data_IF_529800303200
#
_entry.id   IF_529800303200
#
_cell.length_a   1.000
_cell.length_b   1.000
_cell.length_c   1.000
_cell.angle_alpha   90.00
_cell.angle_beta   90.00
_cell.angle_gamma   90.00
#
_symmetry.space_group_name_H-M   'P 1'
#
loop_
_entity.id
_entity.type
_entity.pdbx_description
1 polymer ?
#
# COMPACT_ATOMS: atom_id res chain seq x y z
N UNK A 1 -15.62 15.11 19.64
CA UNK A 1 -15.08 14.52 18.89
C UNK A 1 -15.00 13.30 18.78
N UNK A 2 -15.20 12.38 18.26
CA UNK A 2 -14.59 10.74 18.65
C UNK A 2 -13.46 10.64 17.72
N UNK A 3 -12.57 10.15 18.44
CA UNK A 3 -10.71 10.12 18.15
C UNK A 3 -11.39 8.40 16.89
N UNK A 4 -10.60 8.82 15.88
CA UNK A 4 -10.59 7.45 14.80
C UNK A 4 -9.15 6.23 15.09
N UNK A 5 -10.05 5.46 15.28
CA UNK A 5 -9.22 4.42 15.80
C UNK A 5 -7.96 3.99 14.39
N UNK A 6 -8.31 3.73 13.19
CA UNK A 6 -7.88 4.01 12.20
C UNK A 6 -6.70 5.35 11.59
N UNK A 7 -6.49 5.71 12.61
CA UNK A 7 -5.46 7.00 12.34
C UNK A 7 -4.16 6.55 13.20
N UNK A 8 -3.68 5.72 14.29
CA UNK A 8 -3.15 5.54 15.15
C UNK A 8 -2.49 4.02 14.31
N UNK A 9 -0.57 3.90 14.41
CA UNK A 9 -0.18 2.80 14.71
C UNK A 9 -0.26 1.90 15.98
N UNK A 10 0.41 0.98 16.31
CA UNK A 10 -0.16 0.00 17.44
C UNK A 10 0.31 0.57 18.91
N UNK A 11 2.06 1.38 18.68
CA UNK A 11 2.70 2.21 19.40
C UNK A 11 2.04 3.70 19.93
N UNK A 12 1.27 4.26 18.95
CA UNK A 12 0.55 5.72 19.14
C UNK A 12 -0.83 5.14 19.96
N UNK A 13 -1.57 4.02 19.74
CA UNK A 13 -2.87 3.60 20.38
C UNK A 13 -2.56 3.03 21.42
N UNK A 14 -1.24 2.48 21.70
CA UNK A 14 -1.12 2.07 23.07
C UNK A 14 -1.02 3.02 24.41
N UNK A 15 -0.36 4.20 24.01
CA UNK A 15 0.03 5.63 24.36
C UNK A 15 -1.19 6.31 24.76
N UNK A 16 -1.80 6.37 23.55
CA UNK A 16 -3.95 6.56 23.68
C UNK A 16 -3.71 5.64 24.35
N UNK A 17 -4.16 4.40 24.69
CA UNK A 17 -5.06 3.80 25.81
C UNK A 17 -4.46 3.83 27.47
N UNK A 18 -3.11 4.10 27.55
CA UNK A 18 -2.64 4.09 28.39
C UNK A 18 -3.23 5.54 29.35
N UNK A 19 -3.37 7.21 28.22
CA UNK A 19 -3.80 8.10 28.99
C UNK A 19 -5.69 7.50 28.58
N UNK A 20 -6.15 6.59 28.50
CA UNK A 20 -7.59 6.46 28.99
C UNK A 20 -7.48 5.64 30.45
N UNK A 21 -6.54 5.61 30.71
CA UNK A 21 -6.11 4.68 32.00
C UNK A 21 -6.30 2.65 32.13
N UNK A 22 -6.15 2.63 30.60
CA UNK A 22 -6.34 1.22 30.19
C UNK A 22 -4.83 0.26 29.80
N UNK A 23 -4.57 -0.80 30.25
CA UNK A 23 -3.34 -1.83 29.84
C UNK A 23 -3.24 -1.74 28.49
N UNK A 24 -1.61 -1.79 28.17
CA UNK A 24 -1.15 -2.04 26.62
C UNK A 24 -1.60 -3.20 25.81
N UNK A 25 -2.30 -4.54 26.56
CA UNK A 25 -2.34 -5.37 25.90
C UNK A 25 -4.06 -5.31 25.25
N UNK A 26 -4.55 -4.20 25.73
CA UNK A 26 -6.18 -3.57 25.54
C UNK A 26 -6.05 -3.28 23.88
N UNK A 27 -5.35 -2.09 23.79
CA UNK A 27 -4.91 -1.75 22.71
C UNK A 27 -4.46 -2.40 21.53
N UNK A 28 -3.20 -3.25 21.80
CA UNK A 28 -3.45 -4.13 20.82
C UNK A 28 -4.54 -5.80 20.47
N UNK A 29 -5.39 -5.82 21.65
CA UNK A 29 -6.97 -6.59 20.96
C UNK A 29 -7.73 -5.72 19.99
N UNK A 30 -7.72 -4.42 20.49
CA UNK A 30 -8.72 -3.49 19.59
C UNK A 30 -8.17 -3.02 18.22
N UNK A 31 -6.68 -3.33 18.48
CA UNK A 31 -5.86 -3.17 16.96
C UNK A 31 -5.92 -4.18 16.12
N UNK A 32 -5.95 -5.52 17.02
CA UNK A 32 -6.30 -6.49 15.93
C UNK A 32 -7.34 -6.94 15.39
N UNK A 33 -8.80 -6.72 16.51
CA UNK A 33 -10.11 -6.47 16.09
C UNK A 33 -10.50 -5.72 15.05
N UNK A 34 -9.81 -4.13 14.96
CA UNK A 34 -10.21 -3.39 13.71
C UNK A 34 -9.33 -3.84 12.51
N UNK A 35 -7.56 -4.21 12.77
CA UNK A 35 -6.90 -4.64 11.32
C UNK A 35 -7.32 -5.46 11.03
N UNK A 36 -6.85 -6.69 11.83
CA UNK A 36 -7.12 -8.32 11.28
C UNK A 36 -8.54 -8.67 10.83
N UNK A 37 -9.70 -8.24 11.74
CA UNK A 37 -10.96 -8.82 11.88
C UNK A 37 -12.13 -7.81 10.74
N UNK A 38 -11.37 -6.49 10.54
CA UNK A 38 -12.17 -5.48 9.58
C UNK A 38 -13.45 -5.38 10.50
N UNK A 39 -13.30 -5.11 11.49
CA UNK A 39 -14.58 -5.36 12.76
C UNK A 39 -14.49 -3.18 13.09
N UNK A 40 -15.49 -2.80 12.67
CA UNK A 40 -16.05 -1.19 13.58
C UNK A 40 -16.58 -1.37 14.29
N UNK A 41 -17.60 -2.08 14.24
CA UNK A 41 -18.63 -2.46 16.21
C UNK A 41 -17.67 -2.65 17.13
N UNK A 42 -17.87 -1.18 18.23
CA UNK A 42 -17.11 -2.48 19.91
C UNK A 42 -17.96 -3.44 20.32
N UNK A 43 -19.10 -3.58 19.93
CA UNK A 43 -20.08 -4.25 20.55
C UNK A 43 -19.89 -6.09 19.92
N UNK A 44 -19.23 -5.64 19.08
CA UNK A 44 -18.54 -7.37 18.31
C UNK A 44 -17.20 -7.84 19.03
N UNK A 45 -16.41 -6.99 19.98
CA UNK A 45 -15.72 -7.08 20.08
C UNK A 45 -15.54 -8.14 21.53
N UNK A 46 -15.88 -9.20 21.29
CA UNK A 46 -16.18 -9.98 22.38
C UNK A 46 -15.32 -10.53 23.30
N UNK A 47 -14.27 -10.35 23.08
CA UNK A 47 -13.13 -10.52 24.11
C UNK A 47 -12.22 -9.24 24.58
N UNK A 48 -13.52 -8.28 24.67
CA UNK A 48 -13.42 -6.84 25.57
C UNK A 48 -14.30 -7.19 26.87
N UNK A 49 -13.79 -6.70 27.77
CA UNK A 49 -14.81 -6.14 29.01
C UNK A 49 -16.19 -5.52 28.63
N UNK A 50 -17.27 -5.46 28.86
CA UNK A 50 -17.99 -4.47 28.48
C UNK A 50 -17.89 -3.33 28.96
N UNK A 51 -17.47 -3.11 30.20
CA UNK A 51 -17.56 -1.72 30.46
C UNK A 51 -15.73 -0.85 29.63
N UNK A 52 -15.33 -1.53 28.78
CA UNK A 52 -14.63 -0.96 27.87
C UNK A 52 -15.08 -0.68 26.61
N UNK A 53 -16.09 -1.58 26.28
CA UNK A 53 -16.59 -1.61 24.80
C UNK A 53 -17.43 -0.09 25.66
N UNK A 54 -18.30 0.01 26.15
CA UNK A 54 -18.80 1.11 26.28
C UNK A 54 -18.34 2.67 26.29
N UNK A 55 -17.13 2.50 26.92
CA UNK A 55 -16.33 3.50 26.94
C UNK A 55 -15.58 4.04 25.70
N UNK A 56 -15.19 2.89 24.80
CA UNK A 56 -14.75 3.12 23.60
C UNK A 56 -16.12 3.70 22.74
N UNK A 57 -16.93 3.10 22.56
CA UNK A 57 -17.90 4.14 21.96
C UNK A 57 -18.34 5.66 22.19
N UNK A 58 -17.86 5.78 23.31
CA UNK A 58 -18.12 7.54 23.54
C UNK A 58 -16.58 8.29 23.28
N UNK A 59 -15.76 7.75 23.21
CA UNK A 59 -14.69 8.60 23.04
C UNK A 59 -13.60 8.04 21.53
N UNK A 60 -14.24 7.00 21.30
CA UNK A 60 -13.52 6.56 19.64
C UNK A 60 -14.67 6.16 18.72
N UNK A 61 -14.11 5.89 17.71
CA UNK A 61 -14.44 5.45 16.17
C UNK A 61 -13.59 4.62 15.50
N UNK A 62 -13.91 3.48 14.79
CA UNK A 62 -13.54 3.48 13.37
C UNK A 62 -14.08 3.79 12.16
N UNK A 63 -14.00 4.71 11.54
CA UNK A 63 -14.14 5.29 10.42
C UNK A 63 -12.97 5.33 9.07
N UNK A 64 -13.69 4.44 8.29
CA UNK A 64 -12.81 4.31 7.13
C UNK A 64 -13.51 5.43 5.99
N UNK A 65 -12.86 5.40 5.18
CA UNK A 65 -13.88 6.25 3.65
C UNK A 65 -14.33 5.42 3.19
N UNK A 66 -15.63 6.15 3.23
CA UNK A 66 -16.77 5.53 2.29
C UNK A 66 -16.74 5.52 0.77
N UNK A 67 -17.27 4.41 0.19
CA UNK A 67 -17.51 4.07 -1.32
C UNK A 67 -18.24 5.46 -1.76
N UNK A 68 -17.87 6.01 -2.55
CA UNK A 68 -18.99 7.04 -3.65
C UNK A 68 -19.21 6.02 -5.06
N UNK A 69 -18.21 5.17 -5.51
CA UNK A 69 -18.59 4.79 -6.27
C UNK A 69 -17.32 3.30 -7.11
N UNK A 70 -18.02 2.38 -7.19
CA UNK A 70 -16.85 1.05 -7.73
C UNK A 70 -17.51 0.85 -9.40
N UNK A 71 -16.37 0.85 -9.92
CA UNK A 71 -16.34 -0.28 -11.21
C UNK A 71 -15.80 -1.24 -10.98
N UNK A 72 -16.24 -2.37 -12.23
CA UNK A 72 -15.56 -3.49 -11.80
C UNK A 72 -15.10 -3.89 -13.60
N UNK A 73 -13.78 -3.98 -14.13
CA UNK A 73 -13.44 -4.56 -15.04
C UNK A 73 -13.69 -6.09 -15.56
N UNK A 74 -13.55 -6.66 -16.83
CA UNK A 74 -13.72 -7.79 -16.95
C UNK A 74 -12.97 -8.58 -16.67
N UNK A 75 -11.57 -8.50 -16.31
CA UNK A 75 -10.42 -8.86 -16.29
C UNK A 75 -10.39 -8.10 -14.72
N UNK A 76 -11.75 -8.52 -13.14
CA UNK A 76 -11.56 -8.65 -12.45
C UNK A 76 -11.07 -7.48 -11.45
N UNK A 77 -10.49 -6.48 -12.19
CA UNK A 77 -10.12 -5.10 -11.89
C UNK A 77 -11.05 -4.30 -10.98
N UNK A 78 -10.79 -3.87 -9.57
CA UNK A 78 -12.20 -3.53 -9.46
C UNK A 78 -11.33 -1.66 -9.31
N UNK A 79 -12.11 -0.64 -9.31
CA UNK A 79 -11.83 0.71 -9.08
C UNK A 79 -13.02 1.39 -8.06
N UNK A 80 -12.13 1.49 -7.06
CA UNK A 80 -13.36 2.45 -6.27
C UNK A 80 -12.52 4.34 -5.91
N UNK A 81 -14.01 4.68 -6.22
CA UNK A 81 -13.71 5.93 -5.65
C UNK A 81 -13.93 6.56 -4.08
N UNK A 82 -13.04 7.05 -3.22
CA UNK A 82 -13.68 6.87 -2.08
C UNK A 82 -13.84 8.62 -1.63
N UNK A 83 -15.01 8.79 -0.67
CA UNK A 83 -15.14 10.15 -0.37
C UNK A 83 -13.99 10.51 1.02
N UNK A 84 -13.10 11.03 0.53
CA UNK A 84 -12.60 11.83 1.71
C UNK A 84 -12.81 13.40 2.59
N UNK A 85 -14.17 13.56 2.74
CA UNK A 85 -14.50 14.85 3.40
C UNK A 85 -14.35 15.61 2.24
N UNK A 86 -15.25 17.23 2.31
CA UNK A 86 -15.24 18.49 1.52
C UNK A 86 -15.42 18.19 0.33
N UNK A 87 -15.92 17.56 -0.37
CA UNK A 87 -16.32 16.99 -1.37
C UNK A 87 -15.34 16.97 -2.35
N UNK A 88 -14.05 16.28 -1.95
CA UNK A 88 -13.36 15.46 -2.40
C UNK A 88 -13.32 14.04 -2.23
N UNK A 89 -12.52 13.54 -3.43
CA UNK A 89 -12.70 12.21 -3.84
C UNK A 89 -11.05 11.47 -4.10
N UNK A 90 -10.94 10.39 -3.50
CA UNK A 90 -9.73 9.67 -3.72
C UNK A 90 -9.90 7.93 -4.65
N UNK A 91 -9.07 7.72 -5.54
CA UNK A 91 -9.44 6.52 -6.32
C UNK A 91 -8.19 5.57 -5.84
N UNK A 92 -8.96 4.10 -5.15
CA UNK A 92 -8.10 3.44 -5.20
C UNK A 92 -8.28 1.89 -6.43
N UNK A 93 -7.15 1.40 -6.64
CA UNK A 93 -7.27 -0.25 -7.88
C UNK A 93 -7.28 -1.05 -7.15
N UNK A 94 -8.00 -2.09 -7.30
CA UNK A 94 -7.46 -3.76 -6.87
C UNK A 94 -7.27 -4.09 -8.34
N UNK A 95 -6.02 -5.02 -8.48
CA UNK A 95 -5.73 -5.56 -9.25
C UNK A 95 -5.34 -7.06 -9.03
N UNK A 96 -6.55 -8.46 -9.11
CA UNK A 96 -6.52 -9.57 -9.37
C UNK A 96 -5.26 -10.08 -10.30
N UNK A 97 -4.50 -11.08 -9.54
CA UNK A 97 -3.79 -11.80 -10.68
C UNK A 97 -3.61 -13.34 -10.09
N UNK A 98 -3.48 -14.20 -10.73
CA UNK A 98 -3.25 -15.51 -10.19
C UNK A 98 -2.84 -15.93 -9.02
N UNK A 99 -2.01 -15.75 -7.96
CA UNK A 99 -1.63 -15.69 -6.84
C UNK A 99 -1.77 -14.56 -5.85
N UNK A 100 -2.01 -13.57 -6.17
CA UNK A 100 -1.97 -12.09 -5.63
C UNK A 100 -2.76 -11.28 -5.62
N UNK A 101 -3.43 -10.43 -4.59
CA UNK A 101 -4.27 -9.20 -5.33
C UNK A 101 -3.69 -7.73 -5.12
N UNK A 102 -3.12 -7.20 -6.04
CA UNK A 102 -2.38 -5.74 -5.57
C UNK A 102 -3.42 -4.60 -5.42
N UNK A 103 -3.65 -4.00 -4.39
CA UNK A 103 -4.03 -2.72 -4.25
C UNK A 103 -3.56 -1.52 -4.57
N UNK A 104 -3.82 -0.48 -5.37
CA UNK A 104 -2.85 0.48 -5.42
C UNK A 104 -4.18 1.64 -4.61
N UNK A 105 -3.22 1.88 -3.84
CA UNK A 105 -3.78 3.37 -2.95
C UNK A 105 -3.16 4.50 -3.08
N UNK A 106 -4.24 5.90 -2.84
CA UNK A 106 -4.07 7.10 -2.70
C UNK A 106 -3.38 7.79 -1.70
N UNK A 107 -2.21 8.56 -1.95
CA UNK A 107 -1.82 9.75 -0.46
C UNK A 107 -1.82 10.96 -0.42
N UNK A 108 -2.22 11.52 -1.17
CA UNK A 108 -2.69 13.15 -1.48
C UNK A 108 -4.43 13.21 -2.66
N UNK A 109 -5.13 14.09 -1.91
CA UNK A 109 -5.71 14.90 -2.95
C UNK A 109 -5.51 15.89 -4.11
N UNK A 110 -5.02 15.44 -5.30
CA UNK A 110 -4.29 16.09 -5.86
C UNK A 110 -2.91 15.87 -5.89
N UNK A 111 -1.93 16.71 -6.68
CA UNK A 111 -0.52 16.63 -6.71
C UNK A 111 0.02 17.72 -6.92
N UNK A 112 1.29 18.49 -6.21
CA UNK A 112 1.51 19.40 -6.56
C UNK A 112 2.63 19.32 -7.87
N UNK A 113 3.42 18.44 -8.31
CA UNK A 113 4.53 18.01 -8.73
C UNK A 113 4.18 18.15 -10.24
N UNK A 114 2.66 18.31 -11.13
CA UNK A 114 2.69 18.44 -11.75
C UNK A 114 2.89 17.93 -13.47
N UNK A 115 3.21 16.54 -12.85
CA UNK A 115 3.89 15.57 -14.49
C UNK A 115 2.84 15.20 -15.51
N UNK A 116 3.33 16.50 -16.69
CA UNK A 116 2.42 16.74 -17.71
C UNK A 116 1.58 15.57 -18.29
N UNK A 117 2.17 14.33 -17.90
CA UNK A 117 1.60 12.96 -18.27
C UNK A 117 0.40 12.64 -17.41
N UNK A 118 0.35 13.16 -15.93
CA UNK A 118 -0.51 12.68 -14.82
C UNK A 118 -1.78 13.20 -14.73
N UNK A 119 -2.77 13.09 -14.39
CA UNK A 119 -4.22 13.53 -14.55
C UNK A 119 -4.95 14.24 -13.01
N UNK A 120 -3.89 13.32 -12.30
CA UNK A 120 -3.78 14.01 -11.01
C UNK A 120 -2.54 15.22 -10.64
N UNK A 121 -1.97 15.41 -11.63
CA UNK A 121 -1.01 16.63 -11.19
C UNK A 121 -1.80 17.44 -12.01
N UNK A 122 -2.76 17.15 -12.87
CA UNK A 122 -3.40 18.58 -13.61
C UNK A 122 -4.22 19.20 -12.62
N UNK A 123 -5.14 18.18 -11.56
CA UNK A 123 -6.24 18.61 -10.55
C UNK A 123 -5.33 19.74 -9.85
N UNK A 124 -3.93 20.01 -9.26
CA UNK A 124 -3.15 20.57 -8.46
C UNK A 124 -3.37 19.79 -7.21
N UNK A 125 -2.74 20.27 -6.03
CA UNK A 125 -2.54 20.04 -4.56
C UNK A 125 -3.70 20.18 -3.96
N UNK A 126 -4.66 20.10 -3.20
CA UNK A 126 -5.07 20.44 -2.69
C UNK A 126 -5.12 19.93 -1.10
N UNK A 127 -4.78 18.71 -0.11
CA UNK A 127 -4.28 18.18 0.94
C UNK A 127 -3.95 17.04 1.16
N UNK A 128 -2.61 16.84 1.85
CA UNK A 128 -2.79 15.54 2.09
C UNK A 128 -3.45 14.56 2.66
N UNK A 129 -3.69 13.30 2.76
CA UNK A 129 -4.61 12.18 3.33
C UNK A 129 -3.78 11.79 5.01
N UNK A 130 -4.80 11.54 5.51
CA UNK A 130 -4.77 11.38 7.05
C UNK A 130 -4.11 9.76 7.08
N UNK A 131 -3.62 9.16 8.02
CA UNK A 131 -3.72 7.76 8.34
C UNK A 131 -4.27 6.70 7.97
N UNK A 132 -5.83 7.55 8.84
CA UNK A 132 -7.14 6.41 8.53
C UNK A 132 -7.70 6.14 7.25
N UNK A 133 -7.57 7.65 6.50
CA UNK A 133 -7.75 7.98 4.73
C UNK A 133 -6.97 7.19 4.05
N UNK A 134 -5.37 6.57 4.51
CA UNK A 134 -4.41 6.03 3.62
C UNK A 134 -5.16 4.17 3.97
N UNK A 135 -4.93 3.86 5.21
CA UNK A 135 -5.45 2.91 5.80
C UNK A 135 -6.56 2.20 5.40
N UNK A 136 -7.49 3.43 5.59
CA UNK A 136 -8.72 3.15 5.31
C UNK A 136 -9.35 2.53 4.24
N UNK A 137 -8.33 3.26 2.90
CA UNK A 137 -8.44 2.21 1.68
C UNK A 137 -8.40 0.84 1.77
N UNK A 138 -7.35 0.39 1.90
CA UNK A 138 -7.09 -1.15 2.49
C UNK A 138 -8.13 -1.81 2.76
N UNK A 139 -8.44 -1.04 4.26
CA UNK A 139 -9.39 -1.69 5.20
C UNK A 139 -11.20 -2.06 4.65
N UNK A 140 -11.38 -1.08 3.48
CA UNK A 140 -12.62 -1.24 2.97
C UNK A 140 -12.84 -2.11 1.91
N UNK A 141 -10.93 -2.35 1.26
CA UNK A 141 -11.15 -2.91 -0.22
C UNK A 141 -11.01 -4.05 0.37
N UNK A 142 -10.61 -4.70 1.68
CA UNK A 142 -10.17 -6.14 1.96
C UNK A 142 -12.04 -6.64 2.57
N UNK A 143 -12.28 -5.67 3.13
CA UNK A 143 -14.07 -5.63 3.27
C UNK A 143 -14.71 -6.24 2.05
N UNK A 144 -14.71 -5.14 1.41
CA UNK A 144 -15.64 -5.15 0.60
C UNK A 144 -15.26 -6.29 -0.91
N UNK A 145 -13.92 -6.59 -1.06
CA UNK A 145 -13.75 -8.23 -1.79
C UNK A 145 -14.38 -9.47 -1.25
N UNK A 146 -14.22 -9.30 0.00
CA UNK A 146 -14.70 -10.48 0.87
C UNK A 146 -16.10 -10.93 0.24
N UNK A 147 -16.84 -9.69 0.97
CA UNK A 147 -17.96 -9.45 0.63
C UNK A 147 -18.55 -10.16 -0.94
N UNK A 148 -17.47 -9.71 -2.20
CA UNK A 148 -17.79 -10.10 -3.67
C UNK A 148 -17.98 -11.30 -3.37
N UNK A 149 -16.55 -11.91 -3.17
CA UNK A 149 -16.38 -13.52 -2.91
C UNK A 149 -17.36 -14.38 -2.03
N UNK A 150 -18.23 -13.96 -1.40
CA UNK A 150 -19.44 -14.67 -0.56
C UNK A 150 -20.11 -14.65 -1.35
N UNK A 151 -20.72 -13.06 -2.41
CA UNK A 151 -21.39 -13.28 -3.05
C UNK A 151 -21.50 -14.03 -4.29
N UNK A 152 -20.09 -14.83 -4.50
CA UNK A 152 -20.09 -15.75 -5.79
C UNK A 152 -19.64 -14.62 -7.34
N UNK A 153 -19.30 -13.53 -6.92
CA UNK A 153 -19.19 -12.78 -7.83
C UNK A 153 -17.63 -12.88 -8.45
N UNK A 154 -17.20 -14.07 -9.08
CA UNK A 154 -15.79 -14.20 -9.63
C UNK A 154 -14.74 -14.25 -9.28
N UNK A 155 -14.70 -13.78 -7.76
CA UNK A 155 -13.34 -13.38 -7.20
C UNK A 155 -13.01 -14.77 -6.82
N UNK A 156 -11.96 -15.59 -7.26
CA UNK A 156 -10.76 -16.74 -6.06
C UNK A 156 -10.30 -16.14 -5.30
N UNK A 157 -10.40 -16.19 -4.47
CA UNK A 157 -9.47 -15.96 -2.82
C UNK A 157 -8.64 -16.98 -3.30
N UNK A 158 -7.01 -16.95 -3.50
CA UNK A 158 -5.86 -17.58 -3.88
C UNK A 158 -5.95 -18.88 -2.72
N UNK A 159 -5.60 -20.05 -3.79
CA UNK A 159 -5.79 -21.05 -3.95
C UNK A 159 -5.20 -21.45 -2.64
N UNK A 160 -5.62 -22.39 -1.71
CA UNK A 160 -5.18 -23.22 -0.46
C UNK A 160 -3.83 -23.76 -1.19
N UNK A 161 -2.67 -23.29 -0.04
CA UNK A 161 -1.49 -23.54 -0.68
C UNK A 161 -1.27 -24.91 -0.28
N UNK A 162 -0.98 -25.88 -1.26
CA UNK A 162 -0.78 -27.22 -0.93
C UNK A 162 0.14 -27.78 0.19
N UNK A 163 -0.76 -28.74 1.43
CA UNK A 163 -0.26 -28.73 2.78
C UNK A 163 1.26 -29.60 2.25
N UNK A 164 2.07 -29.54 2.56
CA UNK A 164 3.10 -30.09 2.24
C UNK A 164 3.28 -31.85 3.01
N UNK A 165 2.43 -32.03 2.84
CA UNK A 165 2.15 -33.63 3.37
C UNK A 165 2.25 -34.68 1.47
N UNK A 166 3.30 -34.79 1.51
CA UNK A 166 3.73 -36.05 0.83
C UNK A 166 3.59 -37.21 1.86
N UNK A 167 2.80 -37.86 0.75
CA UNK A 167 2.26 -39.55 1.57
C UNK A 167 3.33 -40.41 1.74
N UNK A 168 3.81 -40.66 2.65
CA UNK A 168 5.45 -41.88 2.91
C UNK A 168 4.70 -42.44 4.42
N UNK A 169 4.44 -43.64 3.95
CA UNK A 169 4.05 -44.74 4.43
C UNK A 169 4.87 -45.53 5.26
N UNK A 170 5.23 -45.64 6.11
CA UNK A 170 6.21 -46.27 7.18
C UNK A 170 5.64 -46.55 8.88
N UNK A 171 5.16 -47.30 9.37
CA UNK A 171 4.88 -47.49 10.80
C UNK A 171 6.57 -47.76 11.44
N UNK A 172 6.41 -47.34 12.61
CA UNK A 172 6.66 -47.77 13.88
C UNK A 172 6.19 -47.17 15.23
N UNK A 173 5.93 -47.93 16.41
CA UNK A 173 5.71 -47.36 17.69
C UNK A 173 7.16 -47.37 18.72
N UNK A 174 7.23 -46.24 19.14
CA UNK A 174 7.63 -46.74 20.64
C UNK A 174 7.07 -45.33 21.17
N UNK A 175 6.59 -45.41 23.07
CA UNK A 175 6.81 -44.65 24.27
C UNK A 175 7.78 -43.92 24.22
N UNK A 176 7.25 -42.51 25.19
CA UNK A 176 7.64 -42.23 26.69
C UNK A 176 7.63 -40.81 26.47
N UNK A 177 6.70 -40.58 27.75
CA UNK A 177 6.37 -39.38 28.65
C UNK A 177 7.23 -38.23 28.51
N UNK A 178 6.64 -36.88 28.81
CA UNK A 178 6.71 -36.11 29.61
C UNK A 178 6.35 -34.41 28.81
N UNK A 179 5.32 -33.99 30.05
CA UNK A 179 5.20 -32.63 29.70
C UNK A 179 5.76 -31.91 30.28
N UNK A 180 5.85 -30.32 29.95
CA UNK A 180 4.88 -29.77 30.45
C UNK A 180 4.45 -28.18 29.22
N UNK A 181 3.23 -27.61 29.38
CA UNK A 181 2.70 -26.10 29.02
C UNK A 181 3.15 -25.45 27.68
N UNK A 182 2.65 -25.65 26.76
CA UNK A 182 2.42 -25.01 25.38
C UNK A 182 1.40 -23.90 25.74
N UNK A 183 1.99 -22.70 25.28
CA UNK A 183 0.82 -21.64 25.18
C UNK A 183 -0.42 -22.27 24.14
N UNK A 184 -1.33 -21.83 24.32
CA UNK A 184 -2.78 -22.14 24.15
C UNK A 184 -2.68 -21.99 22.07
N UNK A 185 -2.31 -22.91 21.75
CA UNK A 185 -2.78 -22.84 20.02
C UNK A 185 -3.51 -21.92 19.58
N UNK A 186 -3.74 -20.61 18.99
CA UNK A 186 -4.68 -20.12 18.53
C UNK A 186 -5.69 -20.72 17.23
N UNK A 187 -6.65 -20.93 16.92
CA UNK A 187 -7.19 -21.83 15.63
C UNK A 187 -6.29 -21.75 14.42
N UNK A 188 -5.94 -23.01 14.26
CA UNK A 188 -5.43 -22.84 12.76
C UNK A 188 -6.52 -22.48 11.93
N UNK A 189 -6.41 -21.54 10.75
CA UNK A 189 -7.26 -20.99 9.64
C UNK A 189 -7.72 -19.91 9.34
N UNK A 190 -6.79 -18.61 10.43
CA UNK A 190 -7.20 -17.38 10.16
C UNK A 190 -6.49 -16.72 9.21
N UNK A 191 -5.08 -17.01 8.90
CA UNK A 191 -3.82 -16.79 8.48
C UNK A 191 -3.95 -16.25 7.03
N UNK A 192 -5.00 -16.98 5.77
CA UNK A 192 -4.48 -16.59 4.89
C UNK A 192 -5.56 -16.20 3.77
N UNK A 193 -6.92 -16.34 4.48
CA UNK A 193 -7.76 -15.52 3.19
C UNK A 193 -8.06 -13.97 3.02
N UNK A 194 -7.10 -13.33 2.74
CA UNK A 194 -7.03 -12.01 2.19
C UNK A 194 -7.09 -11.68 0.95
N UNK A 195 -7.82 -10.76 0.73
CA UNK A 195 -8.05 -10.62 -0.96
C UNK A 195 -6.61 -9.43 -1.26
N UNK A 196 -6.71 -8.74 -0.64
CA UNK A 196 -5.40 -8.38 -0.89
C UNK A 196 -3.81 -8.82 -0.40
N UNK A 197 -3.32 -8.45 -0.95
CA UNK A 197 -1.48 -9.57 -0.49
C UNK A 197 -0.16 -8.43 -0.62
N UNK A 198 -0.54 -7.53 -1.82
CA UNK A 198 0.09 -6.57 -1.74
C UNK A 198 -0.33 -4.98 -2.24
N UNK A 199 0.59 -4.31 -1.70
CA UNK A 199 -0.42 -2.90 -1.54
C UNK A 199 1.41 -2.00 -2.63
N UNK A 200 0.60 -1.07 -3.06
CA UNK A 200 1.97 -0.26 -3.93
C UNK A 200 0.68 1.39 -3.50
N UNK A 201 1.91 2.62 -2.95
CA UNK A 201 1.30 3.55 -3.19
C UNK A 201 1.65 4.61 -4.69
N UNK A 202 0.92 4.25 -5.52
CA UNK A 202 0.98 4.49 -6.56
C UNK A 202 -0.36 5.19 -6.97
N UNK A 203 -1.14 5.66 -6.12
CA UNK A 203 -2.72 6.31 -6.75
C UNK A 203 -2.30 7.87 -6.84
N UNK A 204 -3.23 8.43 -5.90
CA UNK A 204 -3.26 10.32 -6.31
C UNK A 204 -2.13 10.24 -4.98
N UNK A 205 -1.06 11.66 -5.80
CA UNK A 205 -0.33 12.07 -4.72
C UNK A 205 1.40 11.78 -5.09
N UNK A 206 2.23 12.46 -4.49
CA UNK A 206 3.40 12.06 -4.16
C UNK A 206 3.43 11.35 -2.90
N UNK A 207 3.55 10.55 -2.84
CA UNK A 207 3.90 9.59 -1.41
C UNK A 207 4.80 10.54 -0.28
N UNK A 208 6.13 10.87 -0.83
CA UNK A 208 7.38 11.39 0.11
C UNK A 208 6.30 12.70 0.46
N UNK A 209 5.74 13.57 -0.42
CA UNK A 209 5.51 14.74 0.47
C UNK A 209 4.36 14.89 1.44
N UNK A 210 3.60 13.57 1.66
CA UNK A 210 3.09 13.55 2.91
C UNK A 210 3.46 12.45 3.36
N UNK A 211 4.96 12.47 3.83
CA UNK A 211 5.59 11.42 4.65
C UNK A 211 5.28 10.59 6.14
N UNK A 212 4.88 11.27 7.00
CA UNK A 212 4.55 11.19 8.14
C UNK A 212 3.43 10.54 8.30
N UNK A 213 2.11 10.77 7.36
CA UNK A 213 1.11 9.94 7.26
C UNK A 213 1.11 8.59 6.81
N UNK A 214 2.40 8.63 5.64
CA UNK A 214 2.43 7.76 4.35
C UNK A 214 3.31 6.59 5.46
N UNK A 215 4.25 6.91 5.94
CA UNK A 215 4.79 6.04 6.88
C UNK A 215 4.28 5.51 8.66
N UNK A 216 3.18 6.38 9.04
CA UNK A 216 2.58 5.68 9.99
C UNK A 216 1.65 4.57 9.07
N UNK A 217 0.86 4.94 8.04
CA UNK A 217 0.31 3.79 7.33
C UNK A 217 1.33 2.63 6.87
N UNK A 218 1.95 2.80 6.37
CA UNK A 218 2.62 1.32 5.76
C UNK A 218 3.03 0.76 7.43
N UNK A 219 3.11 1.41 7.89
CA UNK A 219 3.79 0.49 9.61
C UNK A 219 2.48 0.07 9.61
N UNK A 220 1.49 0.32 10.14
CA UNK A 220 0.26 -0.13 10.11
C UNK A 220 -0.02 -1.32 9.06
N UNK A 221 0.34 -1.27 7.66
CA UNK A 221 0.46 -2.15 6.72
C UNK A 221 1.12 -3.93 6.97
N UNK A 222 2.10 -3.33 7.64
CA UNK A 222 3.15 -4.11 8.07
C UNK A 222 3.39 -4.76 9.47
N UNK A 223 2.45 -4.26 10.45
CA UNK A 223 2.84 -4.92 11.50
C UNK A 223 1.33 -5.93 11.50
N UNK A 224 1.97 -6.69 12.01
CA UNK A 224 1.63 -8.66 12.40
C UNK A 224 0.25 -8.49 13.40
N UNK A 225 -0.08 -7.35 14.13
CA UNK A 225 -1.11 -7.51 14.65
C UNK A 225 -2.25 -6.97 13.68
N UNK A 226 -1.72 -6.28 12.63
CA UNK A 226 -2.53 -5.48 11.72
C UNK A 226 -3.04 -6.68 10.26
N UNK A 227 -2.13 -5.92 9.25
CA UNK A 227 -1.96 -6.85 8.11
C UNK A 227 -1.27 -7.70 7.98
N UNK A 228 0.37 -7.77 8.53
CA UNK A 228 1.57 -8.20 8.75
C UNK A 228 1.68 -8.47 7.14
N UNK A 229 1.89 -7.29 6.56
CA UNK A 229 2.60 -7.38 5.11
C UNK A 229 4.12 -7.62 5.41
N UNK A 230 4.63 -8.16 4.56
CA UNK A 230 6.16 -8.42 4.26
C UNK A 230 6.24 -6.89 3.69
N UNK A 231 8.12 -6.16 3.93
CA UNK A 231 8.77 -5.12 3.15
C UNK A 231 8.40 -5.57 1.88
N UNK A 232 8.61 -6.33 1.27
CA UNK A 232 8.43 -6.61 -0.06
C UNK A 232 7.09 -6.58 -0.59
N UNK A 233 6.37 -6.81 0.05
CA UNK A 233 4.77 -6.70 -0.39
C UNK A 233 3.83 -5.06 -0.26
N UNK A 234 4.65 -3.99 0.33
CA UNK A 234 4.41 -2.85 0.11
C UNK A 234 5.28 -2.22 -0.62
N UNK A 235 5.24 -1.51 -1.63
CA UNK A 235 5.56 -0.46 -2.48
C UNK A 235 5.18 0.74 -2.82
N UNK A 236 6.46 1.71 -1.71
CA UNK A 236 6.46 3.10 -2.71
C UNK A 236 6.86 3.43 -3.84
N UNK A 237 6.27 4.22 -4.20
CA UNK A 237 6.41 5.00 -5.51
C UNK A 237 6.31 6.51 -5.35
N UNK A 238 7.55 6.87 -5.68
CA UNK A 238 7.82 8.19 -5.56
C UNK A 238 8.57 9.23 -7.44
N UNK A 239 8.20 10.08 -7.07
CA UNK A 239 9.10 11.02 -9.05
C UNK A 239 9.81 11.44 -8.20
N UNK A 240 10.41 11.26 -7.19
CA UNK A 240 12.35 11.38 -6.70
C UNK A 240 12.34 12.96 -5.80
N UNK A 241 11.58 12.61 -5.05
CA UNK A 241 12.12 13.52 -3.68
C UNK A 241 13.15 13.23 -3.05
N UNK A 242 14.27 13.76 -3.21
CA UNK A 242 15.45 12.83 -2.61
C UNK A 242 15.54 13.05 -1.48
N UNK A 243 15.67 13.93 -0.58
CA UNK A 243 15.94 14.37 0.54
C UNK A 243 14.79 13.36 1.71
N UNK A 244 13.60 12.95 1.13
CA UNK A 244 13.06 12.54 1.35
C UNK A 244 12.62 10.79 1.10
N UNK A 245 13.49 10.63 -0.02
CA UNK A 245 13.81 9.11 0.18
C UNK A 245 15.35 8.79 0.81
N UNK A 246 16.20 9.56 0.95
CA UNK A 246 16.86 9.00 2.46
C UNK A 246 16.28 9.20 3.52
N UNK A 247 15.67 9.84 3.55
CA UNK A 247 15.01 9.77 5.11
C UNK A 247 14.09 8.48 5.48
N UNK A 248 13.33 7.86 4.04
CA UNK A 248 13.00 6.40 4.09
C UNK A 248 13.91 5.33 4.36
N UNK A 249 14.91 5.49 3.47
CA UNK A 249 15.72 4.54 3.77
C UNK A 249 16.28 4.17 5.17
N UNK A 250 16.03 5.18 5.71
CA UNK A 250 16.72 5.47 7.37
C UNK A 250 15.26 4.95 8.28
N UNK A 251 13.96 5.63 8.11
CA UNK A 251 12.68 5.32 8.60
C UNK A 251 12.10 4.36 8.20
N UNK A 252 11.79 3.56 7.76
CA UNK A 252 10.92 2.53 6.92
C UNK A 252 11.18 1.88 5.51
N UNK A 253 12.30 1.22 5.37
CA UNK A 253 12.48 0.56 3.99
C UNK A 253 11.66 -0.62 3.28
N UNK A 254 10.86 0.06 2.33
CA UNK A 254 10.02 -1.04 1.83
C UNK A 254 10.39 -1.19 0.27
N UNK A 255 9.83 -1.98 -0.46
CA UNK A 255 9.79 -2.37 -1.84
C UNK A 255 9.69 -0.56 -2.51
N UNK A 256 10.62 -0.06 -3.65
CA UNK A 256 10.44 0.88 -3.98
C UNK A 256 10.39 0.66 -5.85
N UNK A 257 9.42 1.72 -6.19
CA UNK A 257 9.46 2.12 -7.02
C UNK A 257 9.69 3.90 -7.92
N UNK A 258 10.19 4.18 -9.00
CA UNK A 258 10.63 5.65 -9.16
C UNK A 258 10.59 6.03 -10.21
N UNK A 259 9.52 6.83 -10.64
CA UNK A 259 9.14 7.69 -11.78
C UNK A 259 10.23 8.38 -12.41
N UNK A 260 10.82 7.61 -13.87
CA UNK A 260 11.56 7.77 -14.18
C UNK A 260 11.28 8.50 -15.62
N UNK A 261 10.31 7.94 -16.22
CA UNK A 261 9.83 8.34 -18.27
C UNK A 261 10.59 8.77 -18.67
N UNK A 262 12.13 9.36 -18.58
CA UNK A 262 12.89 10.04 -19.51
C UNK A 262 14.54 9.31 -19.28
N UNK A 263 15.10 9.38 -20.72
CA UNK A 263 16.48 8.61 -20.22
C UNK A 263 17.68 10.13 -20.27
N UNK A 264 17.49 11.28 -20.57
CA UNK A 264 18.06 12.34 -19.88
C UNK A 264 17.24 13.98 -19.20
N UNK A 265 17.88 14.35 -18.63
CA UNK A 265 17.15 15.55 -17.54
C UNK A 265 16.53 16.85 -18.41
N UNK A 266 17.00 16.65 -19.83
CA UNK A 266 16.03 18.12 -20.57
C UNK A 266 14.72 17.06 -20.88
N UNK A 267 14.90 16.15 -21.27
CA UNK A 267 13.20 15.65 -21.67
C UNK A 267 12.74 15.45 -20.06
N UNK A 268 12.86 14.67 -19.03
CA UNK A 268 12.74 15.02 -17.87
C UNK A 268 12.24 15.70 -17.24
N UNK A 269 13.14 16.91 -17.42
CA UNK A 269 12.68 18.34 -17.04
C UNK A 269 11.17 18.99 -17.74
N UNK A 270 11.08 18.71 -18.69
CA UNK A 270 9.84 18.65 -19.60
C UNK A 270 8.41 18.50 -19.01
N UNK A 271 8.71 16.60 -19.46
CA UNK A 271 7.56 15.94 -18.54
C UNK A 271 7.07 16.18 -16.94
N UNK A 272 8.03 16.14 -16.02
CA UNK A 272 8.10 16.39 -15.21
C UNK A 272 9.12 17.15 -14.26
N UNK A 273 8.24 18.36 -13.75
CA UNK A 273 9.26 19.34 -13.45
C UNK A 273 10.09 19.18 -12.05
N UNK A 274 9.86 18.12 -11.68
CA UNK A 274 10.58 17.95 -9.98
C UNK A 274 12.23 17.77 -10.85
N UNK A 275 12.19 17.12 -11.40
CA UNK A 275 13.40 17.21 -12.36
C UNK A 275 14.72 18.22 -12.17
N UNK A 276 14.12 19.26 -12.21
CA UNK A 276 15.08 20.83 -11.99
C UNK A 276 15.81 20.92 -10.40
N UNK A 277 14.59 20.20 -9.60
CA UNK A 277 14.99 20.48 -8.01
C UNK A 277 16.46 19.08 -7.59
N UNK A 278 16.09 17.65 -8.25
CA UNK A 278 16.79 16.44 -7.90
C UNK A 278 16.64 16.08 -9.60
N UNK A 279 18.32 16.47 -10.25
CA UNK A 279 18.54 15.36 -11.54
C UNK A 279 18.55 14.63 -11.69
N UNK A 280 18.82 13.71 -12.49
CA UNK A 280 18.52 12.41 -12.43
C UNK A 280 19.85 11.51 -11.98
N UNK A 281 20.97 12.12 -12.50
CA UNK A 281 22.09 11.67 -11.59
C UNK A 281 21.99 11.94 -9.73
N UNK A 282 21.32 12.57 -9.08
CA UNK A 282 21.13 12.44 -7.44
C UNK A 282 20.28 11.64 -7.45
N UNK A 283 19.30 11.32 -8.31
CA UNK A 283 18.24 10.76 -8.19
C UNK A 283 18.58 9.29 -8.06
N UNK A 284 19.54 8.60 -9.15
CA UNK A 284 20.03 7.10 -9.24
C UNK A 284 20.80 6.78 -7.99
N UNK A 285 21.93 7.73 -7.75
CA UNK A 285 22.58 7.83 -6.59
C UNK A 285 21.99 7.61 -5.40
N UNK A 286 20.99 8.78 -5.12
CA UNK A 286 20.01 8.21 -4.07
C UNK A 286 19.53 6.71 -4.07
N UNK A 287 18.87 6.32 -5.38
CA UNK A 287 18.65 4.77 -5.06
C UNK A 287 19.50 4.12 -5.18
N UNK A 288 20.76 4.23 -5.80
CA UNK A 288 21.83 3.02 -5.34
C UNK A 288 22.01 2.71 -3.54
N UNK A 289 21.84 4.42 -3.60
CA UNK A 289 22.11 3.96 -1.34
C UNK A 289 20.85 3.36 -0.76
N UNK A 290 19.59 3.47 -1.08
CA UNK A 290 18.06 2.96 -0.88
C UNK A 290 18.62 1.30 -0.80
N UNK A 291 18.95 0.95 -1.69
CA UNK A 291 19.38 -0.50 -2.02
C UNK A 291 19.88 -1.10 -0.95
N UNK A 292 21.13 -0.59 -0.11
CA UNK A 292 21.99 -1.39 0.71
C UNK A 292 20.58 -1.32 1.90
N UNK A 293 19.76 -1.01 2.11
CA UNK A 293 18.37 -0.64 3.16
C UNK A 293 16.88 -1.98 2.36
N UNK A 294 17.05 -1.44 1.43
CA UNK A 294 16.19 -2.13 0.51
C UNK A 294 15.82 -3.59 0.63
N UNK A 295 14.52 -4.00 1.11
CA UNK A 295 13.67 -5.35 1.14
C UNK A 295 14.12 -5.88 -0.19
N UNK A 296 14.26 -5.37 -1.38
CA UNK A 296 14.30 -6.29 -2.77
C UNK A 296 15.63 -5.56 -3.36
N UNK A 297 16.67 -6.81 -4.04
CA UNK A 297 18.29 -6.54 -4.51
C UNK A 297 17.72 -5.32 -5.97
N UNK A 298 17.14 -4.77 -6.08
CA UNK A 298 16.28 -3.88 -7.24
C UNK A 298 15.63 -2.79 -6.99
N UNK A 299 15.55 -1.80 -7.78
CA UNK A 299 14.06 -1.03 -7.79
C UNK A 299 13.54 -0.76 -8.76
N UNK A 300 12.21 -0.74 -9.47
CA UNK A 300 11.00 -0.59 -10.27
C UNK A 300 11.72 0.77 -10.79
N UNK A 301 11.65 1.12 -12.31
CA UNK A 301 11.86 2.28 -12.94
C UNK A 301 10.25 2.10 -13.66
N UNK A 302 9.42 3.10 -13.24
CA UNK A 302 8.67 3.17 -13.61
C UNK A 302 8.73 4.47 -15.06
N UNK A 303 8.13 3.85 -16.14
CA UNK A 303 8.42 4.39 -17.87
C UNK A 303 7.29 4.68 -18.77
N UNK A 304 6.72 5.64 -18.70
CA UNK A 304 5.72 5.98 -19.66
C UNK A 304 5.81 6.04 -20.56
N UNK A 305 4.72 5.26 -21.88
CA UNK A 305 5.51 5.60 -23.44
C UNK A 305 4.36 6.50 -24.03
N UNK A 306 5.51 7.55 -24.48
CA UNK A 306 4.99 8.75 -25.24
C UNK A 306 5.02 8.71 -26.52
N UNK A 307 3.99 8.61 -27.41
CA UNK A 307 4.44 8.77 -28.63
C UNK A 307 5.39 10.22 -29.10
N UNK A 308 6.43 9.46 -29.85
CA UNK A 308 7.15 10.67 -30.42
C UNK A 308 7.72 11.86 -29.37
N UNK A 309 7.56 11.15 -28.11
CA UNK A 309 8.06 11.88 -26.98
C UNK A 309 9.40 11.46 -26.31
N UNK A 310 9.56 10.02 -26.40
CA UNK A 310 10.36 9.44 -25.06
C UNK A 310 10.23 7.60 -25.95
N UNK A 311 9.55 7.52 -26.81
CA UNK A 311 9.60 6.49 -26.91
C UNK A 311 10.48 5.85 -28.28
N UNK A 312 11.19 6.62 -28.72
CA UNK A 312 12.23 5.97 -30.04
C UNK A 312 13.34 5.04 -29.47
N UNK A 313 13.72 3.86 -30.59
CA UNK A 313 14.86 3.55 -30.26
C UNK A 313 16.06 4.45 -29.64
N UNK A 314 16.26 5.26 -29.93
CA UNK A 314 17.47 5.88 -29.57
C UNK A 314 17.11 6.52 -27.92
N UNK A 315 15.67 6.69 -27.54
CA UNK A 315 15.56 6.84 -25.96
C UNK A 315 15.92 5.62 -25.25
N UNK A 316 15.43 4.44 -25.90
CA UNK A 316 15.77 3.16 -25.28
C UNK A 316 17.06 2.69 -25.42
N UNK A 317 18.37 3.10 -25.66
CA UNK A 317 19.40 2.67 -25.80
C UNK A 317 19.96 3.57 -24.61
N UNK A 318 19.64 5.21 -24.86
CA UNK A 318 20.19 6.59 -23.88
C UNK A 318 19.77 5.50 -22.31
N UNK A 319 18.26 5.13 -22.24
CA UNK A 319 17.60 4.22 -21.44
C UNK A 319 18.40 3.29 -20.20
N UNK A 320 18.94 2.40 -21.40
CA UNK A 320 19.86 1.09 -21.05
C UNK A 320 20.75 1.51 -20.21
N UNK A 321 21.91 2.58 -21.31
CA UNK A 321 22.82 3.02 -20.95
C UNK A 321 23.02 3.91 -19.36
N UNK A 322 22.19 4.57 -19.48
CA UNK A 322 21.39 4.79 -18.22
C UNK A 322 21.45 4.48 -17.09
N UNK A 323 20.56 3.02 -17.00
CA UNK A 323 20.76 2.28 -15.97
C UNK A 323 21.66 1.32 -16.05
N UNK A 324 22.58 1.07 -16.22
CA UNK A 324 23.51 -0.27 -16.70
C UNK A 324 24.25 -0.55 -15.16
N UNK A 325 24.17 0.29 -14.64
CA UNK A 325 24.81 0.08 -13.61
C UNK A 325 23.93 0.21 -11.96
N UNK A 326 22.94 0.63 -12.08
CA UNK A 326 21.48 0.69 -11.17
C UNK A 326 20.80 -1.38 -11.20
N UNK A 327 21.46 -1.72 -9.85
CA UNK A 327 19.91 -3.44 -10.14
C UNK A 327 18.52 -2.58 -10.24
N UNK A 328 17.86 -3.19 -11.15
CA UNK A 328 16.48 -2.45 -11.60
C UNK A 328 15.99 -3.00 -12.09
N UNK A 329 14.39 -3.40 -12.33
CA UNK A 329 13.48 -3.91 -13.66
C UNK A 329 12.52 -2.19 -13.89
N UNK A 330 12.42 -2.58 -15.12
CA UNK A 330 11.90 -1.30 -15.79
C UNK A 330 10.67 -2.05 -16.19
N UNK A 331 9.53 -1.25 -15.48
CA UNK A 331 8.03 -1.15 -16.37
C UNK A 331 7.43 -0.17 -17.63
N UNK A 332 7.07 -0.80 -18.71
CA UNK A 332 6.42 0.56 -19.51
C UNK A 332 5.49 0.63 -19.42
N UNK A 333 4.75 1.59 -18.99
CA UNK A 333 3.31 1.66 -19.26
C UNK A 333 3.06 2.46 -20.38
N UNK A 334 1.66 1.71 -21.20
CA UNK A 334 1.45 2.21 -22.39
C UNK A 334 -0.01 3.64 -21.78
N UNK A 335 0.48 4.43 -22.44
CA UNK A 335 0.21 6.12 -21.91
C UNK A 335 -1.83 5.76 -22.28
N UNK A 336 -2.14 6.19 -21.54
CA UNK A 336 -3.89 6.32 -21.22
C UNK A 336 -3.97 7.84 -21.73
N UNK A 337 -4.63 7.97 -22.58
CA UNK A 337 -5.09 9.46 -23.16
C UNK A 337 -6.29 9.99 -22.30
N UNK A 338 -6.20 11.13 -21.41
CA UNK A 338 -7.10 12.22 -20.87
C UNK A 338 -7.68 13.63 -21.17
N UNK A 339 -8.21 14.13 -21.62
CA UNK A 339 -8.56 15.06 -22.02
C UNK A 339 -7.12 16.27 -22.08
N UNK A 340 -6.86 17.35 -22.51
CA UNK A 340 -5.45 18.09 -22.44
C UNK A 340 -4.79 17.72 -21.62
N UNK A 341 -4.22 16.22 -22.21
CA UNK A 341 -2.75 15.86 -21.82
C UNK A 341 -2.19 16.18 -22.84
N UNK A 342 -2.57 16.12 -23.78
CA UNK A 342 -1.20 16.87 -25.09
C UNK A 342 -0.56 15.91 -25.34
N UNK A 343 -0.58 14.53 -24.97
CA UNK A 343 0.06 13.75 -25.64
C UNK A 343 -0.50 12.06 -25.83
N UNK A 344 0.36 11.48 -27.20
CA UNK A 344 -0.64 10.45 -27.49
C UNK A 344 0.18 9.14 -26.79
N UNK A 345 -0.82 7.95 -26.89
CA UNK A 345 0.11 6.28 -26.54
C UNK A 345 0.60 6.03 -28.05
N UNK A 346 1.97 5.61 -27.65
CA UNK A 346 3.02 5.12 -27.88
C UNK A 346 1.96 4.08 -29.12
N UNK A 347 2.83 3.64 -30.13
CA UNK A 347 2.17 2.45 -31.24
C UNK A 347 2.71 1.14 -31.08
#
# INVERSE_FOLDING_TARGET
MRTNLLDFTLPALTEWFASLGEKPFRARQVFRWVHQRGVADFDAMTDLAKSLREKLKEVAEVRPPEILSEHRSADGTVKWLFDVGIGNGVEAVFIPEDDRGTLCVSSQVGCALDCGFCSTGRQGFNRDLSVSEIVGQLWVANKRLREMAAEGQGFRLTKELPSPLGEGSGVRESSSKSSPSSPALLPEGEGSNRPVSNVVMMGMGEPLNNFDNVVAAMSVMLDDNAYGLSRRRVTLSTSGVVHKLRRLKETLPVALAVSLHAPDDELRSRIMPINRSYPIAELLEACKDYLEAAPRDFITFEYVLLDGVNDTPAHARALAKLLRDVPCKLNLIPFNPFPESGFARSR
#
